data_IF_417942544246
#
_entry.id   IF_417942544246
#
_cell.length_a   1.000
_cell.length_b   1.000
_cell.length_c   1.000
_cell.angle_alpha   90.00
_cell.angle_beta   90.00
_cell.angle_gamma   90.00
#
_symmetry.space_group_name_H-M   'P 1'
#
loop_
_entity.id
_entity.type
_entity.pdbx_description
1 polymer ?
#
# COMPACT_ATOMS: atom_id res chain seq x y z
N UNK A 1 11.90 -8.36 7.10
CA UNK A 1 11.71 -7.34 5.96
C UNK A 1 10.42 -6.92 6.20
N UNK A 2 9.19 -7.40 6.59
CA UNK A 2 8.23 -6.44 6.69
C UNK A 2 8.46 -5.57 7.97
N UNK A 3 8.82 -6.10 8.53
CA UNK A 3 9.88 -4.46 9.94
C UNK A 3 10.88 -3.80 9.06
N UNK A 4 11.16 -3.74 8.30
CA UNK A 4 11.99 -2.85 7.25
C UNK A 4 10.33 -1.40 6.79
N UNK A 5 9.33 -2.24 6.12
CA UNK A 5 8.70 -1.55 5.50
C UNK A 5 7.52 -0.99 7.17
N UNK A 6 7.40 -1.28 7.83
CA UNK A 6 6.77 -0.64 9.07
C UNK A 6 7.09 0.49 9.92
N UNK A 7 9.20 0.08 9.92
CA UNK A 7 9.95 0.95 10.65
C UNK A 7 10.13 2.03 9.98
N UNK A 8 10.25 1.99 8.97
CA UNK A 8 10.33 3.64 7.91
C UNK A 8 9.18 4.30 7.82
N UNK A 9 9.69 5.43 7.55
CA UNK A 9 8.81 6.35 6.56
C UNK A 9 8.08 5.47 5.09
N UNK A 10 6.71 5.11 5.45
CA UNK A 10 6.01 4.47 4.03
C UNK A 10 6.53 5.05 2.80
N UNK A 11 6.45 6.32 2.78
CA UNK A 11 6.79 7.13 1.71
C UNK A 11 8.31 7.11 0.91
N UNK A 12 9.28 6.30 1.87
CA UNK A 12 10.47 6.40 0.92
C UNK A 12 10.62 5.34 0.25
N UNK A 13 9.41 4.40 0.15
CA UNK A 13 9.25 3.45 -0.73
C UNK A 13 8.07 3.41 -1.88
N UNK A 14 8.13 4.40 -2.07
CA UNK A 14 7.01 4.95 -3.70
C UNK A 14 8.74 5.16 -4.30
N UNK A 15 7.59 4.89 -5.29
CA UNK A 15 8.74 4.83 -6.61
C UNK A 15 9.21 6.71 -7.19
N UNK A 16 10.07 7.15 -6.99
CA UNK A 16 10.28 8.87 -7.05
C UNK A 16 9.21 9.31 -8.47
N UNK A 17 9.07 8.66 -9.53
CA UNK A 17 8.73 8.85 -10.50
C UNK A 17 6.94 9.53 -10.04
N UNK A 18 6.20 9.01 -8.95
CA UNK A 18 5.14 9.51 -8.41
C UNK A 18 5.01 10.43 -7.44
N UNK A 19 6.05 10.69 -7.34
CA UNK A 19 6.37 12.03 -6.47
C UNK A 19 5.11 13.02 -6.94
N UNK A 20 4.33 13.55 -6.07
CA UNK A 20 3.57 14.77 -6.05
C UNK A 20 1.89 14.05 -7.26
N UNK A 21 1.96 12.98 -8.28
CA UNK A 21 1.41 12.38 -8.39
C UNK A 21 -0.30 11.70 -7.18
N UNK A 22 0.10 11.49 -6.16
CA UNK A 22 -0.62 10.44 -5.40
C UNK A 22 -0.73 11.57 -3.40
N UNK A 23 -1.30 11.77 -2.91
CA UNK A 23 -1.51 12.44 -1.65
C UNK A 23 -0.27 11.70 -0.97
N UNK A 24 0.52 11.78 0.43
CA UNK A 24 1.10 11.23 1.03
C UNK A 24 -0.07 9.93 1.97
N UNK A 25 -1.74 10.84 2.06
CA UNK A 25 -2.13 9.49 3.35
C UNK A 25 -2.35 8.47 1.59
N UNK A 26 -2.25 8.36 0.82
CA UNK A 26 -3.12 7.41 -0.39
C UNK A 26 -1.59 6.34 -0.50
N UNK A 27 -0.68 7.31 -0.59
CA UNK A 27 0.77 6.12 -0.80
C UNK A 27 0.58 5.77 0.24
N UNK A 28 0.81 6.20 1.79
CA UNK A 28 0.94 5.36 2.99
C UNK A 28 -0.52 4.22 2.96
N UNK A 29 -1.47 4.33 2.36
CA UNK A 29 -2.59 3.23 2.63
C UNK A 29 -2.32 2.00 1.58
N UNK A 30 -1.61 2.31 0.48
CA UNK A 30 -0.73 1.20 -0.51
C UNK A 30 0.20 0.86 -0.02
N UNK A 31 0.85 1.13 1.10
CA UNK A 31 2.42 0.77 1.82
C UNK A 31 1.58 -0.37 2.43
N UNK A 32 0.63 0.50 3.50
CA UNK A 32 -0.06 -0.88 4.86
C UNK A 32 -0.53 -1.53 3.58
N UNK A 33 -1.21 -1.56 2.73
CA UNK A 33 -1.93 -2.66 2.26
C UNK A 33 -1.09 -3.94 1.72
N UNK A 34 0.21 -3.66 1.22
CA UNK A 34 1.27 -4.38 0.42
C UNK A 34 1.42 -4.99 1.78
N UNK A 35 1.92 -4.10 2.83
CA UNK A 35 2.61 -4.66 4.20
C UNK A 35 1.79 -5.64 4.79
N UNK A 36 0.63 -5.61 4.17
CA UNK A 36 -0.75 -6.55 4.94
C UNK A 36 -0.53 -7.90 3.51
N UNK A 37 -0.77 -7.66 2.85
CA UNK A 37 -0.26 -9.16 1.67
C UNK A 37 0.96 -9.80 1.82
N UNK A 38 1.95 -9.08 2.24
CA UNK A 38 3.27 -9.74 2.51
C UNK A 38 3.64 -10.92 4.07
N UNK A 39 2.46 -10.12 4.96
CA UNK A 39 2.25 -11.04 6.39
C UNK A 39 2.65 -13.03 6.31
N UNK A 40 3.50 -13.20 7.09
CA UNK A 40 4.13 -14.34 7.15
C UNK A 40 2.86 -15.28 7.42
N UNK A 41 2.08 -15.35 8.07
CA UNK A 41 0.68 -16.08 8.42
C UNK A 41 -0.14 -15.86 7.20
N UNK A 42 -0.35 -16.86 6.81
CA UNK A 42 -1.51 -17.01 5.80
C UNK A 42 -2.62 -16.80 5.72
N UNK A 43 -3.33 -16.60 6.91
CA UNK A 43 -4.30 -15.61 7.71
C UNK A 43 -5.00 -14.51 7.86
N UNK A 44 -3.09 -13.88 7.97
CA UNK A 44 -3.21 -12.36 8.50
C UNK A 44 -3.15 -11.88 7.17
N UNK A 45 -3.06 -12.42 5.77
CA UNK A 45 -3.23 -11.82 4.64
C UNK A 45 -4.68 -11.46 4.17
N UNK A 46 -4.96 -10.61 3.62
CA UNK A 46 -6.37 -10.02 3.20
C UNK A 46 -6.31 -10.82 1.64
N UNK A 47 -7.77 -11.03 1.60
CA UNK A 47 -8.51 -11.84 0.55
C UNK A 47 -8.71 -11.34 -0.84
N UNK A 48 -8.17 -11.61 -1.79
CA UNK A 48 -8.05 -10.57 -2.84
C UNK A 48 -9.21 -9.85 -3.04
N UNK A 49 -10.84 -10.09 -2.79
CA UNK A 49 -11.79 -9.36 -2.55
C UNK A 49 -11.73 -7.84 -1.56
N UNK A 50 -11.04 -8.44 -0.68
CA UNK A 50 -11.26 -7.19 0.00
C UNK A 50 -9.77 -6.06 0.07
N UNK A 51 -8.90 -7.39 -0.83
CA UNK A 51 -7.73 -6.01 -1.75
C UNK A 51 -8.79 -5.28 -2.79
N UNK A 52 -8.89 -5.36 -3.29
CA UNK A 52 -9.94 -5.00 -4.62
C UNK A 52 -10.67 -3.84 -3.98
N UNK A 53 -11.58 -4.13 -3.07
CA UNK A 53 -12.43 -3.34 -2.10
C UNK A 53 -11.74 -2.25 -1.47
N UNK A 54 -10.39 -1.96 -1.30
CA UNK A 54 -9.41 -0.91 -0.23
C UNK A 54 -9.01 -0.13 -1.49
N UNK A 55 -8.20 -1.00 -2.62
CA UNK A 55 -7.90 -0.30 -3.34
C UNK A 55 -8.61 1.06 -4.48
N UNK A 56 -10.09 0.30 -4.61
CA UNK A 56 -10.70 0.91 -5.51
C UNK A 56 -11.09 2.08 -4.90
N UNK A 57 -11.32 2.79 -3.92
CA UNK A 57 -11.29 4.09 -3.71
C UNK A 57 -10.35 5.09 -3.70
N UNK A 58 -8.88 4.64 -4.10
CA UNK A 58 -7.70 5.14 -4.17
C UNK A 58 -7.04 4.99 -5.81
N UNK A 59 -8.01 4.13 -6.61
CA UNK A 59 -8.06 4.92 -7.74
C UNK A 59 -8.21 6.11 -8.28
N UNK A 60 -7.33 6.55 -8.64
CA UNK A 60 -7.18 8.24 -9.07
C UNK A 60 -7.21 8.16 -10.33
N UNK A 61 -8.54 8.63 -11.08
CA UNK A 61 -8.95 8.68 -12.17
C UNK A 61 -7.96 8.97 -13.46
N UNK A 62 -7.81 7.85 -14.13
CA UNK A 62 -6.49 7.79 -15.50
C UNK A 62 -7.19 8.35 -16.29
N UNK A 63 -6.70 9.43 -16.67
CA UNK A 63 -6.87 10.79 -17.42
C UNK A 63 -6.13 9.93 -18.72
#
# INVERSE_FOLDING_TARGET
ALDVIRGKNGLLFMDSHLEGKFSPEEGMEVVNLASRCLQYEPKERPNPSDLVAALAPLQSRTD
#
